data_IF_337374184552
#
_entry.id   IF_337374184552
#
_cell.length_a   1.000
_cell.length_b   1.000
_cell.length_c   1.000
_cell.angle_alpha   90.00
_cell.angle_beta   90.00
_cell.angle_gamma   90.00
#
_symmetry.space_group_name_H-M   'P 1'
#
loop_
_entity.id
_entity.type
_entity.pdbx_description
1 polymer ?
#
# COMPACT_ATOMS: atom_id res chain seq x y z
N UNK A 1 -3.12 67.68 -56.02
CA UNK A 1 -4.45 66.85 -55.70
C UNK A 1 -3.99 65.59 -55.79
N UNK A 2 -4.30 65.01 -54.44
CA UNK A 2 -4.72 63.66 -53.97
C UNK A 2 -3.39 62.40 -54.60
N UNK A 3 -2.73 61.95 -53.28
CA UNK A 3 -2.88 60.86 -52.47
C UNK A 3 -2.52 59.26 -53.28
N UNK A 4 -1.58 58.80 -53.24
CA UNK A 4 -1.61 56.84 -52.90
C UNK A 4 -1.75 56.78 -51.17
N UNK A 5 -1.37 55.28 -50.82
CA UNK A 5 -2.05 54.41 -51.96
C UNK A 5 -3.35 53.26 -50.84
N UNK A 6 -3.58 52.52 -51.26
CA UNK A 6 -4.91 51.13 -50.78
C UNK A 6 -4.23 49.84 -50.92
N UNK A 7 -2.91 49.42 -50.08
CA UNK A 7 -3.14 48.18 -49.54
C UNK A 7 -4.02 47.38 -48.73
N UNK A 8 -4.82 46.87 -50.03
CA UNK A 8 -5.62 46.31 -48.66
C UNK A 8 -5.07 45.13 -47.61
N UNK A 9 -4.64 45.28 -46.94
CA UNK A 9 -4.13 44.59 -45.81
C UNK A 9 -5.60 42.93 -45.27
N UNK A 10 -5.63 42.37 -46.21
CA UNK A 10 -6.77 40.98 -45.35
C UNK A 10 -6.04 40.63 -44.22
N UNK A 11 -6.46 40.86 -43.37
CA UNK A 11 -6.48 40.73 -41.87
C UNK A 11 -7.50 39.79 -41.60
N UNK A 12 -7.37 38.58 -42.30
CA UNK A 12 -8.14 37.42 -41.60
C UNK A 12 -8.00 36.80 -40.37
N UNK A 13 -9.69 37.74 -39.88
CA UNK A 13 -9.61 37.80 -38.59
C UNK A 13 -9.55 35.90 -37.90
N UNK A 14 -8.35 35.58 -37.32
CA UNK A 14 -8.49 34.11 -36.73
C UNK A 14 -9.01 34.32 -35.30
N UNK A 15 -10.55 34.22 -35.46
CA UNK A 15 -11.05 34.21 -34.19
C UNK A 15 -11.29 32.68 -33.71
N UNK A 16 -10.07 33.18 -32.85
CA UNK A 16 -9.57 31.97 -31.70
C UNK A 16 -10.58 31.91 -30.67
N UNK A 17 -11.83 31.11 -31.02
CA UNK A 17 -12.72 30.33 -30.04
C UNK A 17 -12.01 30.26 -28.83
N UNK A 18 -12.46 30.67 -27.86
CA UNK A 18 -11.74 30.40 -26.63
C UNK A 18 -11.62 28.89 -26.27
N UNK A 19 -10.69 28.24 -25.86
CA UNK A 19 -10.92 27.14 -25.47
C UNK A 19 -12.31 26.61 -23.96
N UNK A 20 -12.93 25.91 -24.26
CA UNK A 20 -13.95 25.61 -23.58
C UNK A 20 -13.67 24.28 -22.60
N UNK A 21 -14.47 23.82 -20.93
CA UNK A 21 -13.99 22.93 -20.46
C UNK A 21 -14.71 21.70 -20.71
N UNK A 22 -13.84 20.40 -20.70
CA UNK A 22 -14.90 19.21 -21.51
C UNK A 22 -15.85 18.22 -20.51
N UNK A 23 -16.69 18.30 -21.41
CA UNK A 23 -17.94 17.40 -20.29
C UNK A 23 -17.46 16.18 -19.68
N UNK A 24 -16.51 15.25 -20.83
CA UNK A 24 -15.78 13.77 -20.81
C UNK A 24 -14.93 13.94 -19.49
N UNK A 25 -13.87 15.21 -19.32
CA UNK A 25 -13.30 15.29 -18.13
C UNK A 25 -13.80 15.51 -16.58
N UNK A 26 -15.21 16.39 -16.80
CA UNK A 26 -15.45 16.71 -15.83
C UNK A 26 -16.04 15.03 -15.38
N UNK A 27 -17.31 14.14 -15.57
CA UNK A 27 -17.42 13.16 -16.03
C UNK A 27 -16.99 11.95 -15.11
N UNK A 28 -15.34 12.02 -16.03
CA UNK A 28 -14.57 11.12 -15.78
C UNK A 28 -13.46 11.49 -14.57
N UNK A 29 -13.57 12.65 -14.07
CA UNK A 29 -12.97 13.05 -12.92
C UNK A 29 -13.72 12.54 -11.40
N UNK A 30 -14.98 13.28 -11.89
CA UNK A 30 -15.97 12.49 -10.48
C UNK A 30 -16.36 11.19 -10.65
N UNK A 31 -16.48 10.06 -11.22
CA UNK A 31 -16.31 9.02 -11.89
C UNK A 31 -14.70 8.38 -10.73
N UNK A 32 -13.65 9.10 -11.13
CA UNK A 32 -12.33 8.54 -10.27
C UNK A 32 -12.40 8.38 -9.10
N UNK A 33 -12.45 10.25 -8.77
CA UNK A 33 -12.92 10.25 -7.64
C UNK A 33 -13.72 9.36 -6.82
N UNK A 34 -15.13 9.26 -7.38
CA UNK A 34 -15.89 8.49 -6.29
C UNK A 34 -14.88 6.86 -5.97
N UNK A 35 -14.38 6.16 -7.34
CA UNK A 35 -13.81 5.21 -7.43
C UNK A 35 -13.11 4.92 -6.45
N UNK A 36 -12.04 5.68 -6.46
CA UNK A 36 -10.91 5.90 -5.45
C UNK A 36 -11.23 6.29 -4.16
N UNK A 37 -12.02 7.05 -3.81
CA UNK A 37 -12.45 7.35 -2.47
C UNK A 37 -13.30 5.71 -1.96
N UNK A 38 -13.61 4.90 -2.58
CA UNK A 38 -14.22 3.83 -1.83
C UNK A 38 -12.92 2.77 -1.69
N UNK A 39 -12.73 2.36 -3.34
CA UNK A 39 -11.63 1.38 -3.14
C UNK A 39 -9.99 1.67 -3.05
N UNK A 40 -10.03 2.85 -2.78
CA UNK A 40 -8.42 3.14 -2.92
C UNK A 40 -7.51 2.48 -3.98
N UNK A 41 -6.53 2.05 -3.81
CA UNK A 41 -6.13 1.66 -4.89
C UNK A 41 -5.82 -0.04 -5.14
N UNK A 42 -7.29 -0.69 -4.76
CA UNK A 42 -7.60 -1.47 -5.66
C UNK A 42 -8.63 -1.09 -6.64
N UNK A 43 -8.90 0.25 -6.62
CA UNK A 43 -9.55 0.94 -7.81
C UNK A 43 -9.03 1.08 -9.43
N UNK A 44 -7.69 0.70 -9.15
CA UNK A 44 -6.76 0.51 -10.32
C UNK A 44 -6.38 -0.53 -11.38
N UNK A 45 -7.48 -2.01 -10.27
CA UNK A 45 -7.55 -2.72 -11.17
C UNK A 45 -9.10 -3.36 -11.18
N UNK A 46 -9.56 -2.35 -11.16
CA UNK A 46 -11.33 -2.43 -11.16
C UNK A 46 -12.31 -2.13 -12.70
N UNK A 47 -12.62 -2.91 -13.11
CA UNK A 47 -13.16 -2.63 -14.33
C UNK A 47 -13.89 -1.52 -14.71
N UNK A 48 -14.37 -0.22 -13.75
CA UNK A 48 -14.38 0.55 -13.81
C UNK A 48 -14.04 1.61 -14.49
N UNK A 49 -12.26 1.56 -13.84
CA UNK A 49 -11.51 2.29 -14.26
C UNK A 49 -11.12 2.63 -15.89
N UNK A 50 -11.42 1.64 -16.82
CA UNK A 50 -11.10 1.04 -18.01
C UNK A 50 -12.16 2.13 -18.70
N UNK A 51 -13.56 2.38 -18.35
CA UNK A 51 -14.44 3.67 -18.84
C UNK A 51 -14.18 4.70 -18.69
N UNK A 52 -13.46 5.02 -17.32
CA UNK A 52 -12.93 6.06 -17.05
C UNK A 52 -11.77 6.47 -17.98
N UNK A 53 -11.43 5.69 -18.14
CA UNK A 53 -9.71 6.16 -19.06
C UNK A 53 -10.20 6.29 -20.95
N UNK A 54 -11.29 5.40 -21.10
CA UNK A 54 -12.21 5.51 -22.71
C UNK A 54 -12.52 7.18 -22.34
N UNK A 55 -13.48 7.41 -21.60
CA UNK A 55 -13.70 8.80 -21.09
C UNK A 55 -12.59 9.64 -21.00
N UNK A 56 -11.49 9.70 -20.75
CA UNK A 56 -10.36 10.73 -20.84
C UNK A 56 -9.61 10.72 -22.27
N UNK A 57 -9.46 9.60 -22.72
CA UNK A 57 -8.94 9.76 -24.40
C UNK A 57 -10.08 10.19 -25.36
N UNK A 58 -11.37 10.84 -25.12
CA UNK A 58 -12.40 11.39 -25.51
C UNK A 58 -12.12 13.10 -25.42
N UNK A 59 -11.27 13.58 -24.38
CA UNK A 59 -11.57 14.94 -24.01
C UNK A 59 -10.67 15.55 -25.15
N UNK A 60 -11.26 16.44 -25.94
CA UNK A 60 -10.78 17.17 -27.08
C UNK A 60 -8.70 17.67 -26.46
N UNK A 61 -8.23 18.02 -28.07
CA UNK A 61 -7.13 18.34 -27.54
C UNK A 61 -6.92 19.90 -27.48
N UNK A 62 -7.63 20.45 -27.62
CA UNK A 62 -7.96 22.22 -27.44
C UNK A 62 -8.82 22.49 -26.08
N UNK A 63 -8.98 21.47 -26.06
CA UNK A 63 -9.85 21.78 -24.16
C UNK A 63 -9.19 22.55 -23.69
N UNK A 64 -9.87 23.15 -22.78
CA UNK A 64 -9.07 24.15 -21.26
C UNK A 64 -8.88 22.49 -20.39
N UNK A 65 -9.42 21.27 -20.30
CA UNK A 65 -8.94 20.32 -19.31
C UNK A 65 -7.69 19.63 -20.50
N UNK A 66 -7.12 19.57 -21.86
CA UNK A 66 -6.55 18.97 -21.76
C UNK A 66 -5.33 18.53 -21.12
N UNK A 67 -4.48 19.02 -20.84
CA UNK A 67 -3.60 19.29 -19.39
C UNK A 67 -4.23 18.06 -18.46
N UNK A 68 -5.30 18.43 -18.05
CA UNK A 68 -5.95 17.68 -16.80
C UNK A 68 -6.00 16.10 -16.98
N UNK A 69 -6.89 16.66 -18.25
CA UNK A 69 -7.30 14.65 -18.88
C UNK A 69 -5.64 14.14 -18.87
N UNK A 70 -4.66 14.44 -19.60
CA UNK A 70 -4.22 13.47 -19.97
C UNK A 70 -3.01 12.99 -18.28
N UNK A 71 -2.76 14.28 -17.49
CA UNK A 71 -2.57 13.96 -16.48
C UNK A 71 -3.02 12.67 -15.74
N UNK A 72 -4.44 13.08 -15.52
CA UNK A 72 -5.08 11.62 -14.90
C UNK A 72 -5.09 10.62 -15.80
N UNK A 73 -4.85 10.08 -16.83
CA UNK A 73 -4.49 9.04 -17.54
C UNK A 73 -3.29 8.48 -17.07
N UNK A 74 -2.13 9.45 -17.35
CA UNK A 74 -0.55 8.82 -17.07
C UNK A 74 -0.82 8.46 -15.54
N UNK A 75 -1.46 8.80 -14.59
CA UNK A 75 -1.78 8.58 -13.25
C UNK A 75 -2.46 6.99 -13.12
N UNK A 76 -3.83 7.17 -13.62
CA UNK A 76 -4.33 6.00 -14.12
C UNK A 76 -3.41 4.82 -14.44
N UNK A 77 -2.81 4.85 -15.42
CA UNK A 77 -1.82 3.60 -15.96
C UNK A 77 -0.92 3.53 -14.86
N UNK A 78 0.16 4.45 -14.67
CA UNK A 78 1.25 3.92 -13.76
C UNK A 78 0.43 3.18 -12.37
N UNK A 79 -1.15 4.00 -11.76
CA UNK A 79 -1.23 2.93 -10.71
C UNK A 79 -1.73 1.69 -10.86
N UNK A 80 -2.34 1.58 -12.26
CA UNK A 80 -2.40 -0.26 -12.89
C UNK A 80 -1.52 -0.92 -12.92
N UNK A 81 0.22 -0.39 -13.50
CA UNK A 81 0.92 -1.07 -13.60
C UNK A 81 1.92 -1.61 -12.33
N UNK A 82 1.51 -0.26 -11.06
CA UNK A 82 1.95 -0.90 -9.60
C UNK A 82 1.23 -1.73 -8.84
N UNK A 83 -0.48 -1.26 -9.34
CA UNK A 83 -1.50 -2.42 -8.41
C UNK A 83 -1.24 -3.65 -9.05
N UNK A 84 -0.99 -4.17 -10.53
CA UNK A 84 -0.94 -5.18 -11.12
C UNK A 84 0.25 -5.77 -10.92
N UNK A 85 1.72 -5.11 -10.39
CA UNK A 85 2.66 -6.09 -9.60
C UNK A 85 2.94 -6.49 -8.34
N UNK A 86 2.01 -5.27 -7.26
CA UNK A 86 1.29 -5.71 -6.28
C UNK A 86 0.77 -7.03 -6.27
N UNK A 87 -0.33 -7.30 -7.07
CA UNK A 87 -0.99 -8.47 -7.22
C UNK A 87 -0.23 -9.65 -7.89
N UNK A 88 0.77 -9.61 -8.55
CA UNK A 88 1.43 -10.22 -9.05
C UNK A 88 2.25 -11.12 -7.67
N UNK A 89 3.69 -9.94 -7.26
CA UNK A 89 4.24 -10.61 -5.98
C UNK A 89 3.49 -11.41 -4.88
N UNK A 90 2.11 -10.98 -4.55
CA UNK A 90 1.28 -12.00 -3.26
C UNK A 90 0.52 -13.16 -4.00
N UNK A 91 0.97 -12.80 -5.61
CA UNK A 91 0.83 -14.93 -5.74
C UNK A 91 1.65 -15.43 -6.03
N UNK A 92 2.41 -14.67 -6.45
CA UNK A 92 3.91 -15.80 -6.15
C UNK A 92 4.24 -15.85 -4.99
N UNK A 93 4.33 -15.43 -3.98
CA UNK A 93 4.27 -15.64 -2.42
C UNK A 93 3.04 -16.68 -1.68
N UNK A 94 2.35 -16.36 -2.21
CA UNK A 94 1.18 -17.36 -1.92
C UNK A 94 1.25 -18.67 -2.94
N UNK A 95 1.88 -18.87 -3.98
CA UNK A 95 2.34 -19.64 -4.30
C UNK A 95 3.43 -20.81 -4.36
N UNK A 96 4.43 -19.91 -3.39
CA UNK A 96 5.58 -20.43 -3.13
C UNK A 96 5.52 -21.70 -1.41
N UNK A 97 4.50 -20.72 -0.79
CA UNK A 97 3.63 -21.25 0.43
C UNK A 97 3.28 -22.53 0.10
N UNK A 98 2.30 -22.69 -0.82
CA UNK A 98 1.74 -23.72 -1.59
C UNK A 98 2.83 -25.27 -2.08
N UNK A 99 3.69 -24.67 -2.10
CA UNK A 99 4.78 -25.93 -2.74
C UNK A 99 5.24 -27.13 -1.37
N UNK A 100 4.46 -28.19 -1.25
CA UNK A 100 4.27 -29.08 -0.46
C UNK A 100 6.00 -29.25 0.18
N UNK A 101 5.98 -28.90 1.77
CA UNK A 101 7.90 -29.45 2.19
C UNK A 101 7.23 -30.77 2.01
N UNK A 102 8.44 -31.32 1.22
CA UNK A 102 8.81 -32.63 1.21
C UNK A 102 8.82 -33.29 2.52
N UNK A 103 8.34 -33.78 2.95
CA UNK A 103 8.00 -34.35 4.71
C UNK A 103 9.61 -34.94 5.18
N UNK A 104 10.25 -34.11 5.56
CA UNK A 104 10.99 -34.87 6.29
C UNK A 104 10.77 -35.46 7.69
N UNK A 105 10.65 -36.71 7.92
CA UNK A 105 10.87 -37.91 8.82
C UNK A 105 10.97 -36.46 10.20
N UNK A 106 10.13 -35.72 11.07
CA UNK A 106 9.98 -35.39 12.23
C UNK A 106 10.25 -36.37 13.08
N UNK A 107 11.26 -36.72 13.64
CA UNK A 107 11.61 -37.96 14.87
C UNK A 107 11.44 -36.34 15.95
N UNK A 108 10.29 -36.72 16.71
CA UNK A 108 10.20 -35.94 17.81
C UNK A 108 9.24 -37.04 18.96
N UNK A 109 10.10 -38.19 19.63
CA UNK A 109 9.91 -38.28 21.10
C UNK A 109 9.10 -37.58 21.62
N UNK A 110 8.17 -37.51 22.27
CA UNK A 110 7.49 -36.83 23.54
C UNK A 110 8.33 -37.17 24.95
N UNK A 111 7.71 -37.25 25.64
CA UNK A 111 7.67 -35.51 26.48
C UNK A 111 7.87 -35.83 28.03
N UNK A 112 8.09 -34.57 28.66
CA UNK A 112 9.34 -34.68 29.56
C UNK A 112 8.58 -33.00 29.74
N UNK A 113 7.47 -33.03 30.81
CA UNK A 113 7.44 -31.74 32.09
C UNK A 113 8.57 -32.78 33.41
N UNK A 114 8.29 -32.04 34.37
CA UNK A 114 8.19 -30.94 34.93
C UNK A 114 9.48 -29.69 35.76
N UNK A 115 9.34 -29.26 36.63
CA UNK A 115 8.44 -28.45 37.32
C UNK A 115 8.03 -27.43 37.47
N UNK A 116 6.91 -26.96 38.30
CA UNK A 116 6.35 -25.38 39.05
C UNK A 116 7.24 -24.94 40.35
N UNK A 117 7.87 -23.81 40.45
CA UNK A 117 7.23 -23.20 41.19
C UNK A 117 7.83 -21.72 41.57
N UNK A 118 7.22 -21.01 42.32
CA UNK A 118 7.51 -19.52 42.26
C UNK A 118 7.56 -18.11 41.73
N UNK A 119 6.36 -17.78 41.80
CA UNK A 119 5.75 -16.59 41.66
C UNK A 119 6.51 -15.69 42.68
N UNK A 120 6.99 -14.58 42.41
CA UNK A 120 6.52 -13.31 43.48
C UNK A 120 5.55 -11.94 42.70
N UNK A 121 4.77 -11.86 43.47
CA UNK A 121 3.83 -10.39 43.72
C UNK A 121 3.28 -9.98 42.42
N UNK A 122 2.27 -10.13 42.28
CA UNK A 122 1.39 -8.91 41.75
C UNK A 122 1.04 -7.84 41.96
N UNK A 123 1.51 -6.85 41.04
CA UNK A 123 1.15 -5.40 40.64
C UNK A 123 -0.19 -5.66 40.09
N UNK A 124 -1.10 -4.63 40.41
CA UNK A 124 -2.24 -4.66 39.46
C UNK A 124 -2.05 -4.72 38.25
N UNK A 125 -3.36 -5.92 37.96
CA UNK A 125 -2.84 -5.71 35.96
C UNK A 125 -3.43 -4.92 35.46
N UNK A 126 -2.24 -3.73 35.15
CA UNK A 126 -2.40 -2.75 34.23
C UNK A 126 -3.39 -2.67 33.31
N UNK A 127 -4.31 -2.74 32.84
CA UNK A 127 -5.36 -2.84 31.53
C UNK A 127 -4.36 -2.60 30.48
N UNK A 128 -3.85 -3.31 29.30
CA UNK A 128 -3.21 -2.75 28.03
C UNK A 128 -2.55 -3.61 27.03
N UNK A 129 -2.47 -4.78 27.65
CA UNK A 129 -1.70 -5.65 26.85
C UNK A 129 -2.29 -6.61 26.00
N UNK A 130 -3.45 -6.22 25.05
CA UNK A 130 -4.52 -7.27 23.91
C UNK A 130 -3.60 -7.02 22.55
N UNK A 131 -2.35 -6.80 22.64
CA UNK A 131 -1.38 -6.87 21.66
C UNK A 131 0.11 -8.37 21.99
N UNK A 132 0.67 -8.25 20.38
CA UNK A 132 1.48 -9.04 20.37
C UNK A 132 2.89 -8.56 21.38
N UNK A 133 3.18 -9.74 22.40
CA UNK A 133 4.29 -9.49 23.24
C UNK A 133 5.92 -10.19 22.61
N UNK A 134 6.64 -9.90 23.48
CA UNK A 134 7.82 -10.93 23.22
C UNK A 134 7.61 -12.30 23.25
N UNK A 135 8.13 -13.30 22.27
CA UNK A 135 7.61 -14.95 21.97
C UNK A 135 6.32 -15.21 21.60
N UNK A 136 6.04 -14.01 21.36
CA UNK A 136 4.10 -14.48 20.55
C UNK A 136 5.03 -14.94 19.30
N UNK A 137 4.57 -16.35 18.38
CA UNK A 137 4.75 -16.96 17.07
C UNK A 137 3.83 -15.63 16.32
N UNK A 138 5.10 -15.87 14.91
CA UNK A 138 4.27 -15.49 14.05
C UNK A 138 3.23 -15.51 13.33
N UNK A 139 2.50 -17.02 13.87
CA UNK A 139 1.50 -17.41 13.22
C UNK A 139 0.35 -16.64 13.88
N UNK A 140 0.32 -16.32 14.51
CA UNK A 140 -0.65 -15.48 16.15
C UNK A 140 -0.57 -14.16 15.26
N UNK A 141 0.49 -13.48 14.53
CA UNK A 141 0.85 -12.10 13.72
C UNK A 141 -0.34 -12.21 12.70
N UNK A 142 -0.16 -13.10 12.25
CA UNK A 142 -0.71 -13.95 10.51
C UNK A 142 -2.47 -13.86 10.85
N UNK A 143 -2.88 -14.61 11.76
CA UNK A 143 -4.48 -14.44 11.83
C UNK A 143 -4.99 -14.66 13.65
N UNK A 144 -4.31 -14.46 14.48
CA UNK A 144 -4.52 -14.38 16.03
C UNK A 144 -5.14 -13.47 16.33
N UNK A 145 -4.89 -11.53 15.99
CA UNK A 145 -4.60 -10.66 16.17
C UNK A 145 -5.96 -10.06 15.03
N UNK A 146 -7.16 -10.56 14.42
CA UNK A 146 -8.38 -10.22 14.14
C UNK A 146 -7.80 -9.73 13.02
N UNK A 147 -6.49 -9.65 12.29
CA UNK A 147 -6.03 -9.16 10.94
C UNK A 147 -5.36 -7.92 10.81
N UNK A 148 -5.03 -7.33 12.20
CA UNK A 148 -4.42 -5.99 12.27
C UNK A 148 -3.44 -5.84 12.37
N UNK A 149 -2.56 -6.82 11.82
CA UNK A 149 -1.07 -6.91 11.67
C UNK A 149 -0.57 -7.87 10.21
N UNK A 150 0.25 -7.03 9.79
CA UNK A 150 0.63 -6.98 8.13
C UNK A 150 2.23 -6.92 8.20
N UNK A 151 2.90 -7.74 7.14
CA UNK A 151 4.24 -7.82 7.32
C UNK A 151 4.60 -6.54 6.80
N UNK A 152 5.59 -5.78 7.55
CA UNK A 152 6.22 -4.59 7.00
C UNK A 152 7.44 -5.00 5.97
N UNK A 153 8.33 -3.68 6.32
CA UNK A 153 9.86 -3.59 4.95
C UNK A 153 10.81 -4.63 5.95
N UNK A 154 11.57 -5.42 5.94
CA UNK A 154 12.93 -5.61 6.06
C UNK A 154 13.52 -4.53 6.89
N UNK A 155 14.23 -4.90 8.18
CA UNK A 155 15.01 -4.07 9.14
C UNK A 155 16.07 -4.67 9.27
N UNK A 156 17.15 -3.40 9.13
CA UNK A 156 18.42 -3.47 9.63
C UNK A 156 18.27 -3.65 11.23
N UNK A 157 18.47 -4.55 12.09
CA UNK A 157 18.48 -4.47 13.61
C UNK A 157 20.29 -4.83 13.92
N UNK A 158 20.49 -4.01 14.79
CA UNK A 158 22.08 -3.32 15.16
C UNK A 158 22.49 -4.93 15.97
N UNK A 159 23.54 -5.45 15.25
CA UNK A 159 23.37 -6.49 15.78
C UNK A 159 23.56 -7.89 15.73
N UNK A 160 21.96 -8.28 14.49
CA UNK A 160 21.49 -9.25 14.55
C UNK A 160 20.97 -8.85 12.78
N UNK A 161 21.34 -8.20 12.09
CA UNK A 161 21.29 -8.07 10.66
C UNK A 161 19.73 -7.80 10.17
N UNK A 162 19.07 -8.23 9.19
CA UNK A 162 18.23 -7.83 8.23
C UNK A 162 17.19 -8.99 9.24
N UNK A 163 15.55 -8.42 9.63
CA UNK A 163 14.65 -8.81 10.16
C UNK A 163 13.43 -8.13 9.35
N UNK A 164 12.89 -9.31 9.56
CA UNK A 164 10.88 -9.32 8.83
C UNK A 164 10.44 -8.58 10.19
N UNK A 165 9.43 -7.57 9.84
CA UNK A 165 9.04 -7.02 10.82
C UNK A 165 7.49 -6.81 10.38
N UNK A 166 6.68 -6.52 10.95
CA UNK A 166 4.92 -6.76 11.28
C UNK A 166 4.54 -5.04 11.66
N UNK A 167 3.27 -4.51 11.18
CA UNK A 167 3.26 -3.17 11.42
C UNK A 167 1.52 -3.46 11.50
N UNK A 168 1.30 -2.76 12.70
CA UNK A 168 -0.15 -2.05 12.82
C UNK A 168 -1.02 -1.80 11.38
N UNK A 169 -2.52 -2.31 10.96
CA UNK A 169 -2.83 -1.97 10.06
C UNK A 169 -3.66 -0.47 10.12
N UNK A 170 -3.77 0.72 9.11
CA UNK A 170 -3.89 2.00 9.63
C UNK A 170 -5.66 2.06 10.04
N UNK A 171 -6.23 0.75 10.18
CA UNK A 171 -7.84 0.77 10.07
C UNK A 171 -8.06 1.57 11.50
N UNK A 172 -9.11 2.19 11.32
CA UNK A 172 -9.57 3.13 12.83
C UNK A 172 -10.10 1.84 13.86
N UNK A 173 -10.30 0.62 13.74
CA UNK A 173 -10.51 -0.16 14.14
C UNK A 173 -9.24 -0.84 15.19
N UNK A 174 -8.14 -1.07 14.30
CA UNK A 174 -6.96 -1.60 14.45
C UNK A 174 -6.43 -0.37 15.44
N UNK A 175 -6.26 0.91 15.11
CA UNK A 175 -5.36 1.71 15.74
C UNK A 175 -6.28 2.28 17.50
N UNK A 176 -7.35 1.41 17.04
CA UNK A 176 -8.17 1.88 18.76
C UNK A 176 -8.06 0.71 19.39
N UNK A 177 -8.10 -0.38 18.83
CA UNK A 177 -7.49 -1.74 19.75
C UNK A 177 -6.40 -2.00 19.96
N UNK A 178 -5.48 -1.78 19.49
CA UNK A 178 -4.06 -1.41 19.72
C UNK A 178 -3.26 -0.17 19.20
N UNK A 179 -3.78 0.60 20.42
CA UNK A 179 -3.09 2.06 20.35
C UNK A 179 -1.63 1.98 20.47
N UNK A 180 -1.16 1.27 21.64
CA UNK A 180 -0.03 1.03 21.80
C UNK A 180 1.27 1.01 20.81
N UNK A 181 0.53 0.36 19.81
CA UNK A 181 1.21 -0.07 18.74
C UNK A 181 2.00 0.56 17.60
N UNK A 182 0.77 1.49 17.46
CA UNK A 182 0.24 2.75 15.99
C UNK A 182 1.87 2.80 15.63
N UNK A 183 2.74 3.64 16.62
CA UNK A 183 4.26 3.81 15.95
C UNK A 183 5.72 2.75 16.01
N UNK A 184 4.65 1.74 16.20
CA UNK A 184 5.69 0.66 16.78
C UNK A 184 5.79 -0.39 15.47
N UNK A 185 6.78 -1.24 15.01
CA UNK A 185 7.27 -2.62 15.08
C UNK A 185 7.36 -3.70 15.40
N UNK A 186 6.68 -4.50 15.12
CA UNK A 186 6.67 -6.13 16.01
C UNK A 186 7.69 -6.87 15.07
N UNK A 187 9.65 -6.97 15.55
CA UNK A 187 10.61 -7.35 14.47
C UNK A 187 10.47 -8.79 15.41
N UNK A 188 10.40 -9.76 14.40
CA UNK A 188 10.06 -11.05 14.45
C UNK A 188 11.70 -11.94 14.32
N UNK A 189 11.93 -12.98 14.75
CA UNK A 189 13.07 -13.80 14.96
C UNK A 189 13.23 -15.64 14.94
N UNK A 190 12.77 -16.19 13.77
CA UNK A 190 12.49 -17.65 14.01
C UNK A 190 11.27 -17.87 14.23
N UNK A 191 10.41 -17.33 14.00
CA UNK A 191 9.23 -17.27 13.67
C UNK A 191 8.22 -17.19 15.30
N UNK A 192 9.05 -15.95 15.59
CA UNK A 192 8.29 -15.51 16.98
C UNK A 192 8.72 -13.68 17.27
N UNK A 193 7.78 -13.28 17.90
CA UNK A 193 8.27 -12.33 18.11
C UNK A 193 9.43 -11.64 19.26
N UNK A 194 10.46 -11.36 18.24
CA UNK A 194 11.82 -10.53 19.15
C UNK A 194 11.90 -9.80 20.20
N UNK A 195 10.78 -8.96 19.74
CA UNK A 195 10.99 -7.37 20.11
C UNK A 195 10.19 -5.92 19.56
N UNK A 196 9.23 -5.80 19.78
CA UNK A 196 8.66 -4.61 19.81
C UNK A 196 9.35 -3.18 19.87
N UNK A 197 9.61 -2.56 18.69
CA UNK A 197 10.22 -1.69 18.64
C UNK A 197 10.23 -0.09 17.95
N UNK A 198 9.73 1.01 18.76
CA UNK A 198 9.54 2.41 17.50
C UNK A 198 9.92 2.14 16.66
N UNK A 199 9.28 2.79 15.60
CA UNK A 199 9.79 2.64 14.34
C UNK A 199 10.66 3.93 14.22
N UNK A 200 11.08 4.86 15.08
CA UNK A 200 11.98 5.92 14.78
C UNK A 200 13.69 5.16 15.38
N UNK A 201 13.56 4.31 15.58
CA UNK A 201 14.93 4.00 16.95
C UNK A 201 15.15 2.54 15.31
N UNK A 202 14.64 2.22 14.17
CA UNK A 202 15.13 1.29 13.41
C UNK A 202 15.38 2.09 11.81
N UNK A 203 16.37 1.38 11.21
CA UNK A 203 17.15 1.42 9.73
C UNK A 203 16.06 0.94 8.77
N UNK A 204 16.02 1.75 7.83
CA UNK A 204 15.65 0.31 6.91
C UNK A 204 16.67 -0.73 6.46
N UNK A 205 16.14 -1.72 6.91
CA UNK A 205 17.01 -2.69 6.15
C UNK A 205 17.60 -2.12 4.14
N UNK A 206 18.37 -2.96 3.73
CA UNK A 206 18.42 -2.56 2.46
C UNK A 206 17.43 -3.65 1.61
N UNK A 207 17.06 -2.97 0.78
CA UNK A 207 15.61 -3.74 0.21
C UNK A 207 16.23 -4.88 -0.33
N UNK A 208 15.67 -6.06 0.10
CA UNK A 208 15.64 -7.58 -0.49
C UNK A 208 16.25 -7.32 -2.03
N UNK A 209 17.20 -7.52 -2.75
CA UNK A 209 18.10 -7.02 -4.16
C UNK A 209 16.82 -8.36 -4.77
N UNK A 210 15.87 -8.13 -5.65
CA UNK A 210 15.22 -9.05 -6.42
C UNK A 210 15.99 -9.62 -7.15
N UNK A 211 17.15 -10.18 -7.24
CA UNK A 211 17.79 -11.12 -7.44
C UNK A 211 17.73 -12.36 -8.22
N UNK A 212 17.68 -11.98 -9.42
CA UNK A 212 17.85 -13.30 -10.59
C UNK A 212 16.45 -14.15 -11.20
#
# INVERSE_FOLDING_TARGET
>A
MLLAPACALLLLSACRSKPEPSPDFVAASQRFNRLYAQRLDEAYLDPQMDEIEAQLQRVPDKSLDAPSAAALLARIREGRTQAQKRAQDTRSALAELKTPLAMAPSSSAGPSEPPVDATPDAGPPDAGTDGPQVGTPESELVGGFRGCFFRGQSVNVIGRGPRQTWELQSSSRCRLEYAALVDSLVVTEDGKVLMISPKSAVKPGPAADAGR
#
